data_IF_066837144643
#
_entry.id   IF_066837144643
#
_cell.length_a   1.000
_cell.length_b   1.000
_cell.length_c   1.000
_cell.angle_alpha   90.00
_cell.angle_beta   90.00
_cell.angle_gamma   90.00
#
_symmetry.space_group_name_H-M   'P 1'
#
loop_
_entity.id
_entity.type
_entity.pdbx_description
1 polymer ?
#
# COMPACT_ATOMS: atom_id res chain seq x y z
N UNK A 1 7.79 -80.29 2.87
CA UNK A 1 6.60 -79.69 3.05
C UNK A 1 7.22 -78.07 3.01
N UNK A 2 6.95 -77.25 1.76
CA UNK A 2 6.57 -76.16 1.67
C UNK A 2 7.68 -75.09 2.32
N UNK A 3 9.19 -74.66 1.59
CA UNK A 3 9.21 -74.21 0.66
C UNK A 3 9.11 -72.48 0.68
N UNK A 4 10.43 -71.41 0.14
CA UNK A 4 11.71 -71.36 -0.61
C UNK A 4 11.95 -70.24 0.11
N UNK A 5 13.44 -69.70 -0.38
CA UNK A 5 13.78 -68.87 -0.95
C UNK A 5 15.07 -69.06 -0.98
N UNK A 6 15.53 -68.64 -2.20
CA UNK A 6 16.71 -68.49 -3.22
C UNK A 6 17.30 -67.58 -2.99
N UNK A 7 18.68 -67.36 -2.35
CA UNK A 7 20.05 -67.81 -3.32
C UNK A 7 20.26 -65.60 -3.82
N UNK A 8 21.83 -65.68 -3.90
CA UNK A 8 22.83 -64.66 -4.68
C UNK A 8 23.04 -63.35 -3.79
N UNK A 9 24.31 -63.41 -3.95
CA UNK A 9 25.70 -63.01 -3.15
C UNK A 9 25.78 -61.37 -4.19
N UNK A 10 25.72 -60.43 -3.72
CA UNK A 10 25.62 -58.40 -4.29
C UNK A 10 26.92 -58.60 -5.51
N UNK A 11 26.59 -58.05 -6.03
CA UNK A 11 27.75 -57.53 -7.16
C UNK A 11 27.70 -56.28 -6.81
N UNK A 12 29.41 -55.87 -6.41
CA UNK A 12 29.79 -54.10 -6.69
C UNK A 12 29.92 -53.81 -7.90
N UNK A 13 28.77 -52.74 -8.05
CA UNK A 13 29.43 -51.79 -9.34
C UNK A 13 29.82 -50.57 -8.74
N UNK A 14 30.61 -49.64 -8.86
CA UNK A 14 31.12 -48.57 -8.55
C UNK A 14 30.70 -48.06 -9.82
N UNK A 15 29.45 -46.78 -9.30
CA UNK A 15 29.14 -46.02 -10.15
C UNK A 15 29.70 -44.73 -10.19
N UNK A 16 30.58 -44.48 -10.54
CA UNK A 16 31.49 -42.80 -10.79
C UNK A 16 30.16 -41.84 -11.27
N UNK A 17 30.01 -40.95 -10.21
CA UNK A 17 28.83 -40.39 -10.38
C UNK A 17 29.43 -38.85 -10.41
N UNK A 18 30.03 -38.50 -12.14
CA UNK A 18 29.98 -37.18 -12.55
C UNK A 18 29.26 -36.07 -12.47
N UNK A 19 29.44 -35.67 -11.09
CA UNK A 19 28.25 -34.18 -11.29
C UNK A 19 28.88 -33.08 -12.35
N UNK A 20 28.49 -32.89 -13.46
CA UNK A 20 28.24 -32.00 -14.13
C UNK A 20 27.47 -30.89 -13.84
N UNK A 21 28.44 -30.06 -13.05
CA UNK A 21 27.83 -28.46 -12.64
C UNK A 21 27.73 -28.02 -14.20
N UNK A 22 26.49 -28.22 -14.52
CA UNK A 22 25.73 -27.50 -15.75
C UNK A 22 25.40 -25.77 -14.72
N UNK A 23 26.39 -24.92 -14.93
CA UNK A 23 26.03 -23.61 -15.07
C UNK A 23 25.04 -23.11 -15.93
N UNK A 24 23.57 -23.25 -14.94
CA UNK A 24 22.56 -22.49 -15.74
C UNK A 24 22.99 -21.14 -15.65
N UNK A 25 23.72 -20.70 -17.04
CA UNK A 25 23.50 -19.19 -17.27
C UNK A 25 22.21 -19.27 -17.84
N UNK A 26 21.43 -18.27 -16.84
CA UNK A 26 20.37 -17.30 -16.74
C UNK A 26 20.74 -16.48 -18.54
N UNK A 27 20.18 -16.60 -19.22
CA UNK A 27 20.12 -15.35 -20.71
C UNK A 27 19.72 -14.07 -19.73
N UNK A 28 20.77 -13.00 -20.07
CA UNK A 28 20.67 -11.65 -19.94
C UNK A 28 19.45 -11.44 -20.73
N UNK A 29 18.53 -11.00 -20.37
CA UNK A 29 17.46 -9.80 -21.03
C UNK A 29 17.79 -8.93 -21.88
N UNK A 30 18.90 -9.27 -22.47
CA UNK A 30 19.56 -8.03 -23.51
C UNK A 30 18.33 -7.96 -24.50
N UNK A 31 17.67 -6.94 -24.65
CA UNK A 31 16.75 -6.49 -25.85
C UNK A 31 15.46 -6.28 -25.69
N UNK A 32 14.82 -6.74 -24.36
CA UNK A 32 13.35 -6.68 -23.95
C UNK A 32 12.89 -5.17 -23.53
N UNK A 33 11.65 -4.76 -23.95
CA UNK A 33 11.63 -3.20 -23.10
C UNK A 33 11.53 -3.14 -21.80
N UNK A 34 11.98 -2.50 -21.22
CA UNK A 34 11.59 -1.71 -20.03
C UNK A 34 10.35 -1.65 -19.46
N UNK A 35 10.08 -2.35 -18.20
CA UNK A 35 8.80 -2.23 -17.71
C UNK A 35 8.73 -1.14 -17.30
N UNK A 36 7.51 -0.52 -17.19
CA UNK A 36 6.75 0.61 -16.81
C UNK A 36 5.35 0.64 -16.01
N UNK A 37 5.58 0.70 -14.51
CA UNK A 37 4.37 0.20 -13.84
C UNK A 37 4.08 1.59 -13.01
N UNK A 38 2.28 1.99 -12.97
CA UNK A 38 1.63 3.03 -12.50
C UNK A 38 1.56 3.04 -11.04
N UNK A 39 1.80 3.40 -9.94
CA UNK A 39 0.89 3.45 -8.59
C UNK A 39 0.02 4.79 -8.57
N UNK A 40 -1.04 4.78 -8.46
CA UNK A 40 -2.15 5.37 -8.34
C UNK A 40 -2.70 5.53 -6.97
N UNK A 41 -2.78 6.19 -5.67
CA UNK A 41 -3.96 6.29 -5.23
C UNK A 41 -4.09 7.80 -4.27
N UNK A 42 -3.67 7.51 -3.30
CA UNK A 42 -4.09 8.31 -2.20
C UNK A 42 -3.05 8.25 -1.01
N UNK A 43 -2.57 9.23 0.00
CA UNK A 43 -1.82 9.09 1.17
C UNK A 43 -1.22 8.01 1.81
N UNK A 44 -1.97 6.61 1.60
CA UNK A 44 -1.39 5.10 1.77
C UNK A 44 -0.43 4.86 0.82
N UNK A 45 -0.85 5.24 -0.98
CA UNK A 45 0.07 4.97 -1.99
C UNK A 45 0.98 5.94 -1.94
N UNK A 46 0.79 6.95 -1.04
CA UNK A 46 1.74 8.52 -1.36
C UNK A 46 2.87 8.00 -0.12
N UNK A 47 2.79 7.28 0.71
CA UNK A 47 3.52 6.64 1.89
C UNK A 47 4.04 7.42 3.03
N UNK A 48 3.31 7.30 4.33
CA UNK A 48 3.26 7.26 5.88
C UNK A 48 4.31 7.04 6.83
N UNK A 49 4.65 6.19 6.17
CA UNK A 49 5.73 4.83 7.09
C UNK A 49 7.06 6.02 6.98
N UNK A 50 7.11 6.17 8.26
CA UNK A 50 8.54 7.32 8.64
C UNK A 50 10.16 5.89 8.70
N UNK A 51 11.00 6.77 8.32
CA UNK A 51 12.38 4.98 8.18
C UNK A 51 12.66 4.63 9.31
N UNK A 52 12.50 5.50 10.58
CA UNK A 52 12.62 5.34 11.75
C UNK A 52 12.14 3.83 11.96
N UNK A 53 11.17 3.20 11.09
CA UNK A 53 10.07 1.97 11.47
C UNK A 53 10.94 1.10 10.47
N UNK A 54 11.91 1.29 9.92
CA UNK A 54 12.46 0.19 8.85
C UNK A 54 13.20 -0.81 9.59
N UNK A 55 13.25 -1.03 10.73
CA UNK A 55 13.79 -2.05 11.51
C UNK A 55 13.23 -3.02 11.82
N UNK A 56 11.62 -2.84 12.13
CA UNK A 56 10.66 -3.93 12.15
C UNK A 56 10.75 -4.92 10.71
N UNK A 57 11.23 -4.51 9.59
CA UNK A 57 11.26 -5.35 8.81
C UNK A 57 11.83 -6.43 9.01
N UNK A 58 12.89 -6.69 9.86
CA UNK A 58 13.80 -7.63 10.07
C UNK A 58 12.85 -8.43 10.84
N UNK A 59 11.52 -8.58 11.41
CA UNK A 59 10.86 -9.23 12.00
C UNK A 59 10.13 -9.84 10.92
N UNK A 60 9.39 -9.78 9.78
CA UNK A 60 9.17 -10.57 8.75
C UNK A 60 10.05 -11.13 7.77
N UNK A 61 10.27 -12.10 7.46
CA UNK A 61 10.70 -12.91 6.44
C UNK A 61 10.40 -12.37 5.24
N UNK A 62 9.45 -11.96 4.76
CA UNK A 62 8.58 -11.86 3.72
C UNK A 62 9.40 -9.73 3.32
N UNK A 63 9.47 -9.40 4.53
CA UNK A 63 10.15 -8.07 3.81
C UNK A 63 11.77 -7.78 4.56
N UNK A 64 12.52 -8.65 5.26
CA UNK A 64 13.60 -8.53 6.01
C UNK A 64 15.08 -8.45 4.56
N UNK A 65 14.88 -9.58 3.63
CA UNK A 65 15.40 -9.11 2.77
C UNK A 65 15.42 -8.14 2.02
N UNK A 66 14.76 -6.75 2.26
CA UNK A 66 14.15 -5.74 1.49
C UNK A 66 15.05 -4.55 2.07
N UNK A 67 15.34 -4.80 3.78
CA UNK A 67 16.35 -3.69 4.41
C UNK A 67 17.49 -3.02 3.87
N UNK A 68 18.19 -4.88 4.23
CA UNK A 68 19.44 -4.36 2.90
C UNK A 68 19.66 -4.09 1.41
N UNK A 69 18.38 -4.17 1.25
CA UNK A 69 18.48 -2.95 -0.36
C UNK A 69 18.57 -1.52 -0.45
N UNK A 70 18.28 -1.31 0.84
CA UNK A 70 17.77 0.40 0.79
C UNK A 70 18.19 1.06 2.49
N UNK A 71 19.34 0.68 2.87
CA UNK A 71 20.25 0.62 4.27
C UNK A 71 21.43 -0.42 4.09
N UNK A 72 22.58 0.12 3.72
CA UNK A 72 24.09 -0.18 4.18
C UNK A 72 24.45 -1.51 5.29
N UNK A 73 24.98 -1.79 5.20
CA UNK A 73 25.73 -2.52 6.56
C UNK A 73 26.01 -1.45 7.88
N UNK A 74 26.22 -0.28 7.39
CA UNK A 74 26.46 1.08 8.75
C UNK A 74 24.90 1.39 8.75
N UNK A 75 24.02 1.09 7.97
CA UNK A 75 22.63 1.96 8.09
C UNK A 75 22.29 2.83 7.65
N UNK A 76 23.69 3.39 6.94
CA UNK A 76 23.34 4.52 6.00
C UNK A 76 22.01 4.07 4.57
N UNK A 77 21.35 4.96 4.41
CA UNK A 77 20.31 5.00 3.13
C UNK A 77 21.02 4.75 1.88
N UNK A 78 20.49 3.87 0.93
CA UNK A 78 21.16 3.89 -0.52
C UNK A 78 20.19 3.66 -1.42
N UNK A 79 20.69 4.05 -2.56
CA UNK A 79 19.66 3.56 -3.66
C UNK A 79 19.88 2.33 -4.14
N UNK A 80 18.62 1.87 -5.06
CA UNK A 80 18.41 0.94 -6.00
C UNK A 80 18.28 1.32 -7.89
N UNK A 81 19.54 1.30 -8.14
CA UNK A 81 19.29 2.25 -9.26
C UNK A 81 18.87 1.42 -10.40
N UNK A 82 18.82 0.37 -9.76
CA UNK A 82 17.90 -0.74 -10.96
C UNK A 82 16.28 -0.18 -11.33
N UNK A 83 15.63 1.03 -10.47
CA UNK A 83 14.59 0.71 -10.05
C UNK A 83 14.64 2.52 -10.13
N UNK A 84 14.20 2.87 -11.24
CA UNK A 84 13.69 4.66 -11.63
C UNK A 84 12.27 4.73 -10.81
N UNK A 85 12.62 6.18 -10.84
CA UNK A 85 11.03 6.63 -9.71
C UNK A 85 10.62 8.03 -10.38
N UNK A 86 9.03 7.79 -10.97
CA UNK A 86 9.05 9.40 -11.17
C UNK A 86 7.66 9.62 -10.66
N UNK A 87 7.61 10.43 -9.43
CA UNK A 87 6.57 10.59 -8.30
C UNK A 87 6.04 12.40 -8.31
N UNK A 88 4.69 11.90 -8.37
CA UNK A 88 4.02 13.35 -8.22
C UNK A 88 3.28 13.39 -7.11
N UNK A 89 3.47 14.46 -6.46
CA UNK A 89 2.34 14.59 -5.32
C UNK A 89 2.10 16.19 -5.00
N UNK A 90 1.34 16.73 -3.68
CA UNK A 90 1.07 17.66 -3.00
C UNK A 90 2.83 18.31 -3.54
N UNK A 91 3.66 17.69 -2.73
CA UNK A 91 4.86 18.38 -2.60
C UNK A 91 5.93 18.56 -4.13
N UNK A 92 5.23 18.40 -5.13
CA UNK A 92 5.69 18.71 -6.23
C UNK A 92 6.22 16.90 -7.27
N UNK A 93 7.19 17.20 -7.77
CA UNK A 93 7.83 15.88 -8.60
C UNK A 93 9.10 15.88 -8.49
N UNK A 94 9.26 14.42 -8.20
CA UNK A 94 10.24 13.91 -7.51
C UNK A 94 10.73 12.91 -8.39
N UNK A 95 11.78 13.30 -8.95
CA UNK A 95 12.53 11.67 -9.79
C UNK A 95 13.94 11.27 -8.96
N UNK A 96 14.09 9.97 -9.92
CA UNK A 96 15.32 9.06 -9.01
C UNK A 96 15.41 7.87 -8.99
N UNK A 97 16.72 7.03 -8.70
CA UNK A 97 16.68 5.63 -8.08
C UNK A 97 16.05 5.45 -7.10
N UNK A 98 15.30 4.43 -7.08
CA UNK A 98 14.48 4.39 -5.73
C UNK A 98 15.23 4.19 -4.49
N UNK A 99 14.86 4.93 -3.88
CA UNK A 99 15.39 4.41 -2.23
C UNK A 99 14.02 5.48 -1.36
N UNK A 100 14.31 5.50 0.37
CA UNK A 100 13.90 6.25 1.35
C UNK A 100 13.29 7.51 0.58
N UNK A 101 12.25 8.28 1.13
CA UNK A 101 12.33 9.33 0.54
C UNK A 101 11.32 9.77 -0.35
N UNK A 102 10.87 8.65 -1.37
CA UNK A 102 9.50 8.80 -2.48
C UNK A 102 7.76 8.73 -1.05
N UNK A 103 8.08 8.83 -0.14
CA UNK A 103 7.25 8.70 0.62
C UNK A 103 6.35 10.43 0.50
N UNK A 104 5.52 10.71 1.69
CA UNK A 104 5.08 11.99 1.55
C UNK A 104 6.02 13.15 2.61
N UNK A 105 7.79 12.66 2.61
CA UNK A 105 8.41 13.36 2.79
C UNK A 105 9.48 12.31 2.41
N UNK A 106 10.88 13.07 2.40
CA UNK A 106 12.15 12.23 2.66
C UNK A 106 12.54 12.16 3.34
N UNK A 107 12.02 11.35 4.68
CA UNK A 107 11.99 10.39 5.64
C UNK A 107 11.02 9.23 5.81
N UNK A 108 10.12 9.35 4.55
CA UNK A 108 9.02 8.33 4.43
C UNK A 108 9.12 7.55 3.17
N UNK A 109 8.14 6.30 3.20
CA UNK A 109 7.86 5.25 2.40
C UNK A 109 6.90 4.85 2.03
N UNK A 110 6.59 4.28 0.93
CA UNK A 110 5.23 3.83 0.48
C UNK A 110 5.38 2.45 0.30
N UNK A 111 4.28 1.94 -0.51
CA UNK A 111 4.54 0.72 -1.26
C UNK A 111 5.33 0.40 -2.30
N UNK A 112 5.44 1.65 -2.69
CA UNK A 112 7.12 1.53 -3.67
C UNK A 112 7.95 1.07 -3.72
N UNK A 113 8.44 0.75 -2.10
CA UNK A 113 9.70 0.55 -1.89
C UNK A 113 9.47 -1.45 -1.94
N UNK A 114 8.69 -1.84 -1.56
CA UNK A 114 8.22 -3.13 -1.15
C UNK A 114 7.80 -3.42 -2.79
N UNK A 115 7.19 -3.14 -3.36
CA UNK A 115 6.75 -3.21 -4.93
C UNK A 115 7.89 -3.03 -5.81
N UNK A 116 9.07 -1.95 -5.83
CA UNK A 116 10.20 -2.05 -6.84
C UNK A 116 11.01 -2.48 -6.57
N UNK A 117 11.91 -3.01 -5.14
CA UNK A 117 12.51 -3.90 -4.95
C UNK A 117 12.08 -5.05 -5.64
N UNK A 118 11.11 -6.09 -5.42
CA UNK A 118 9.82 -6.94 -5.55
C UNK A 118 10.33 -7.03 -6.98
N UNK A 119 9.28 -6.49 -7.59
CA UNK A 119 9.43 -6.51 -9.36
C UNK A 119 10.63 -6.64 -9.67
N UNK A 120 11.75 -5.77 -10.07
CA UNK A 120 13.11 -5.59 -10.33
C UNK A 120 14.02 -7.14 -10.21
N UNK A 121 13.84 -7.52 -9.13
CA UNK A 121 14.33 -8.64 -8.79
C UNK A 121 13.60 -10.53 -9.72
N UNK A 122 12.27 -10.03 -9.11
CA UNK A 122 11.49 -11.13 -10.23
C UNK A 122 11.55 -11.07 -11.33
N UNK A 123 11.43 -10.17 -12.57
CA UNK A 123 12.05 -9.25 -13.66
C UNK A 123 13.25 -9.86 -14.24
N UNK A 124 14.34 -9.67 -12.94
CA UNK A 124 15.42 -9.93 -13.15
C UNK A 124 16.33 -8.50 -14.18
N UNK A 125 15.59 -7.85 -14.35
CA UNK A 125 15.47 -6.54 -15.36
C UNK A 125 15.35 -4.75 -14.55
N UNK A 126 15.83 -4.04 -14.61
CA UNK A 126 15.48 -2.59 -14.48
C UNK A 126 14.37 -2.37 -14.55
N UNK A 127 13.45 -1.74 -14.00
CA UNK A 127 11.95 -1.39 -14.16
C UNK A 127 11.92 0.57 -14.15
N UNK A 128 10.77 0.67 -13.83
CA UNK A 128 10.15 2.28 -13.99
C UNK A 128 8.78 2.29 -13.35
N UNK A 129 9.51 2.70 -12.24
CA UNK A 129 7.49 3.23 -11.55
C UNK A 129 7.33 4.41 -11.99
N UNK A 130 5.91 5.23 -12.36
CA UNK A 130 5.21 6.20 -12.63
C UNK A 130 4.15 6.17 -11.02
N UNK A 131 4.85 7.15 -10.03
CA UNK A 131 3.56 7.42 -9.09
C UNK A 131 2.70 8.56 -9.14
N UNK A 132 1.77 8.71 -8.51
CA UNK A 132 0.95 9.76 -8.71
C UNK A 132 0.01 9.70 -7.59
N UNK A 133 0.04 10.15 -6.32
CA UNK A 133 -0.33 9.87 -4.93
C UNK A 133 -0.72 11.30 -4.24
N UNK A 134 -1.52 11.58 -3.57
CA UNK A 134 -2.14 12.91 -3.01
C UNK A 134 -3.12 12.56 -1.50
N UNK A 135 -2.55 12.90 -0.27
CA UNK A 135 -3.89 13.00 0.40
C UNK A 135 -5.06 13.70 0.22
N UNK A 136 -6.08 13.02 1.05
CA UNK A 136 -7.48 13.82 1.16
C UNK A 136 -7.98 13.83 0.00
N UNK A 137 -7.96 12.78 -1.14
CA UNK A 137 -8.92 12.79 -2.36
C UNK A 137 -9.56 11.25 -2.59
N UNK A 138 -10.49 11.65 -3.10
CA UNK A 138 -11.42 10.79 -3.30
C UNK A 138 -11.81 9.81 -4.23
N UNK A 139 -12.46 8.88 -4.77
CA UNK A 139 -13.19 8.17 -5.95
C UNK A 139 -14.28 8.62 -6.55
N UNK A 140 -15.04 9.29 -5.62
CA UNK A 140 -16.16 9.95 -5.91
C UNK A 140 -15.95 11.25 -6.59
N UNK A 141 -14.87 12.31 -6.34
CA UNK A 141 -15.15 13.44 -7.00
C UNK A 141 -13.57 13.15 -7.05
N UNK A 142 -12.40 13.34 -6.84
CA UNK A 142 -11.10 13.69 -7.07
C UNK A 142 -10.34 12.82 -8.64
N UNK A 143 -11.07 11.73 -8.33
CA UNK A 143 -10.42 10.25 -9.41
C UNK A 143 -11.52 10.24 -10.01
N UNK A 144 -12.51 11.26 -9.88
CA UNK A 144 -14.06 10.26 -10.52
C UNK A 144 -13.60 10.21 -12.13
N UNK A 145 -14.46 9.25 -12.72
CA UNK A 145 -13.65 8.64 -13.90
C UNK A 145 -14.82 9.64 -15.34
N UNK A 146 -13.89 10.43 -16.18
CA UNK A 146 -14.84 10.84 -17.19
C UNK A 146 -16.22 10.48 -17.65
N UNK A 147 -15.81 8.59 -17.83
CA UNK A 147 -17.21 8.28 -18.38
C UNK A 147 -18.39 8.76 -17.40
N UNK A 148 -18.42 8.60 -16.13
CA UNK A 148 -19.45 8.60 -14.79
C UNK A 148 -19.76 10.32 -15.24
N UNK A 149 -19.27 11.50 -15.72
CA UNK A 149 -19.74 12.58 -15.50
C UNK A 149 -19.01 12.96 -14.31
N UNK A 150 -19.89 14.16 -14.11
CA UNK A 150 -19.45 14.98 -12.89
C UNK A 150 -20.37 14.78 -11.74
N UNK A 151 -19.59 14.60 -11.08
CA UNK A 151 -20.61 14.29 -9.12
C UNK A 151 -21.58 15.24 -8.91
N UNK A 152 -22.79 14.30 -8.82
CA UNK A 152 -24.32 14.63 -8.28
C UNK A 152 -24.51 14.69 -6.84
N UNK A 153 -24.55 15.79 -5.99
CA UNK A 153 -25.42 15.68 -5.18
C UNK A 153 -26.45 14.50 -5.15
N UNK A 154 -26.57 13.82 -3.63
CA UNK A 154 -28.03 13.17 -3.34
C UNK A 154 -29.04 13.62 -2.77
N UNK A 155 -30.21 13.28 -3.03
CA UNK A 155 -31.37 14.24 -2.36
C UNK A 155 -31.08 14.55 -1.02
N UNK A 156 -30.52 13.44 -0.29
CA UNK A 156 -29.93 13.86 1.47
C UNK A 156 -28.57 15.52 1.58
N UNK A 157 -27.92 15.59 1.00
CA UNK A 157 -26.81 16.28 0.76
C UNK A 157 -27.76 17.58 0.27
N UNK A 158 -28.52 17.36 -1.11
CA UNK A 158 -29.44 18.67 -1.35
C UNK A 158 -30.07 19.47 0.25
N UNK A 159 -30.70 19.10 0.57
CA UNK A 159 -31.57 18.91 2.11
C UNK A 159 -30.42 19.50 2.60
N UNK A 160 -29.16 19.23 3.08
CA UNK A 160 -28.64 19.22 4.36
C UNK A 160 -28.01 20.25 3.68
N UNK A 161 -27.34 20.86 2.29
CA UNK A 161 -26.90 22.35 1.96
C UNK A 161 -28.40 23.11 2.17
N UNK A 162 -29.44 22.92 1.90
CA UNK A 162 -30.71 23.90 2.13
C UNK A 162 -30.66 24.33 3.56
N UNK A 163 -31.01 23.30 4.29
CA UNK A 163 -30.52 23.24 5.52
C UNK A 163 -29.17 24.61 6.64
N UNK A 164 -28.12 24.43 6.27
CA UNK A 164 -27.16 25.31 6.06
C UNK A 164 -27.16 26.73 5.15
N UNK A 165 -27.74 27.08 4.87
CA UNK A 165 -28.61 28.03 4.05
C UNK A 165 -27.41 28.43 2.60
N UNK A 166 -27.00 27.50 2.30
CA UNK A 166 -26.23 27.20 1.17
C UNK A 166 -26.47 27.15 0.05
N UNK A 167 -26.36 27.52 -1.14
CA UNK A 167 -26.34 27.64 -2.26
C UNK A 167 -26.48 26.55 -2.73
N UNK A 168 -27.42 25.88 -3.94
CA UNK A 168 -27.46 24.04 -4.28
C UNK A 168 -26.56 24.44 -5.35
N UNK A 169 -26.81 25.55 -6.35
CA UNK A 169 -26.56 25.27 -7.76
C UNK A 169 -25.17 25.88 -7.86
N UNK A 170 -24.32 26.59 -6.84
CA UNK A 170 -23.00 26.68 -6.25
C UNK A 170 -22.40 25.72 -6.02
N UNK A 171 -22.99 25.24 -4.79
CA UNK A 171 -22.27 24.23 -4.37
C UNK A 171 -21.89 22.95 -5.88
N UNK A 172 -22.81 22.38 -6.31
CA UNK A 172 -23.04 21.60 -7.59
C UNK A 172 -21.99 21.90 -8.20
N UNK A 173 -21.70 23.44 -8.93
CA UNK A 173 -20.89 23.89 -9.95
C UNK A 173 -19.08 23.77 -9.42
N UNK A 174 -19.17 24.11 -8.03
CA UNK A 174 -17.69 23.73 -7.35
C UNK A 174 -17.76 22.05 -7.21
N UNK A 175 -18.72 21.31 -7.41
CA UNK A 175 -18.35 19.98 -7.24
C UNK A 175 -18.17 19.22 -8.07
N UNK A 176 -18.87 19.80 -9.57
CA UNK A 176 -18.57 19.35 -10.84
C UNK A 176 -17.16 19.86 -11.64
N UNK A 177 -16.94 20.82 -11.15
CA UNK A 177 -15.13 21.67 -11.73
C UNK A 177 -14.04 20.61 -10.83
N UNK A 178 -14.44 20.53 -9.31
CA UNK A 178 -13.59 19.69 -8.88
C UNK A 178 -13.63 17.86 -9.25
N UNK A 179 -14.37 17.31 -9.94
CA UNK A 179 -14.79 15.84 -10.30
C UNK A 179 -13.50 15.63 -11.32
N UNK A 180 -12.91 14.99 -11.21
CA UNK A 180 -11.99 14.00 -11.77
C UNK A 180 -10.73 14.62 -12.47
N UNK A 181 -10.67 16.06 -11.33
CA UNK A 181 -8.86 16.91 -11.70
C UNK A 181 -7.76 16.20 -11.32
N UNK A 182 -7.95 15.50 -10.62
CA UNK A 182 -6.56 14.10 -9.99
C UNK A 182 -6.78 13.08 -10.90
N UNK A 183 -7.25 12.36 -11.38
CA UNK A 183 -7.74 11.38 -12.69
C UNK A 183 -6.82 12.36 -13.60
N UNK A 184 -7.57 13.50 -13.72
CA UNK A 184 -6.45 14.20 -15.11
C UNK A 184 -5.24 14.09 -14.83
N UNK A 185 -4.36 14.96 -13.73
CA UNK A 185 -3.08 15.27 -13.01
C UNK A 185 -2.66 13.12 -13.31
N UNK A 186 -3.01 12.98 -12.90
CA UNK A 186 -2.63 11.34 -12.79
C UNK A 186 -2.31 10.95 -14.43
N UNK A 187 -2.96 11.31 -15.49
CA UNK A 187 -3.11 11.01 -16.44
C UNK A 187 -1.91 11.41 -17.20
N UNK A 188 -1.96 13.36 -16.71
CA UNK A 188 -0.97 14.19 -17.42
C UNK A 188 0.47 13.03 -17.18
N UNK A 189 0.60 13.19 -15.93
CA UNK A 189 2.05 12.51 -15.37
C UNK A 189 2.39 11.27 -15.88
N UNK A 190 1.25 10.59 -16.15
CA UNK A 190 1.65 9.47 -16.93
C UNK A 190 2.11 9.42 -18.05
N UNK A 191 1.26 10.30 -19.37
CA UNK A 191 1.73 10.73 -20.80
C UNK A 191 3.03 10.91 -20.19
N UNK A 192 3.41 12.20 -19.51
CA UNK A 192 4.59 13.41 -19.49
C UNK A 192 5.97 12.08 -18.78
N UNK A 193 5.57 11.09 -18.39
CA UNK A 193 6.80 10.41 -17.82
C UNK A 193 7.05 9.85 -19.10
N UNK A 194 5.89 8.62 -19.86
CA UNK A 194 6.22 8.08 -20.77
C UNK A 194 7.18 9.15 -21.70
N UNK A 195 6.56 9.69 -22.53
CA UNK A 195 7.64 10.95 -23.19
C UNK A 195 8.99 10.96 -22.81
N UNK A 196 9.05 11.65 -21.64
CA UNK A 196 10.85 11.49 -20.81
C UNK A 196 11.83 10.69 -21.16
N UNK A 197 10.79 9.55 -20.99
CA UNK A 197 11.97 7.98 -20.71
C UNK A 197 12.01 7.68 -22.45
N UNK A 198 11.24 8.45 -22.89
CA UNK A 198 11.92 8.21 -24.50
C UNK A 198 12.91 9.04 -24.68
N UNK A 199 12.52 10.48 -24.14
CA UNK A 199 13.76 11.33 -24.41
C UNK A 199 14.95 11.49 -23.92
N UNK A 200 14.72 11.31 -22.64
CA UNK A 200 15.91 11.35 -21.63
C UNK A 200 15.96 9.76 -20.60
N UNK A 201 16.36 8.54 -21.41
CA UNK A 201 16.11 7.06 -20.68
C UNK A 201 17.34 7.37 -19.73
N UNK A 202 16.60 6.90 -18.10
CA UNK A 202 17.79 6.62 -17.24
C UNK A 202 18.44 5.06 -17.11
N UNK A 203 18.22 4.66 -17.91
CA UNK A 203 18.80 3.36 -18.22
C UNK A 203 20.02 3.01 -19.35
N UNK A 204 19.81 4.52 -20.38
CA UNK A 204 20.88 4.67 -21.40
C UNK A 204 19.70 4.66 -22.82
N UNK A 205 20.77 5.54 -23.88
CA UNK A 205 19.93 5.66 -25.06
C UNK A 205 19.92 4.18 -25.53
N UNK A 206 18.57 4.69 -25.98
CA UNK A 206 18.14 2.63 -27.33
C UNK A 206 17.17 2.05 -25.90
N UNK A 207 16.63 2.51 -25.05
CA UNK A 207 15.88 1.62 -24.45
C UNK A 207 14.59 1.79 -24.78
N UNK A 208 13.81 1.00 -25.04
CA UNK A 208 12.42 1.08 -25.47
C UNK A 208 11.40 0.78 -23.56
N UNK A 209 9.92 1.15 -23.44
CA UNK A 209 9.49 1.27 -22.50
C UNK A 209 7.98 1.04 -22.78
N UNK A 210 7.92 -0.20 -21.81
CA UNK A 210 6.10 -0.96 -22.02
C UNK A 210 5.30 -0.68 -20.84
N UNK A 211 4.40 -0.11 -20.69
CA UNK A 211 3.50 0.17 -19.68
C UNK A 211 3.05 -1.60 -19.45
N UNK A 212 3.48 -1.83 -18.58
CA UNK A 212 2.79 -3.38 -17.66
C UNK A 212 2.39 -3.56 -16.77
N UNK A 213 1.64 -2.30 -16.12
CA UNK A 213 0.65 -2.63 -15.13
C UNK A 213 0.35 -1.17 -14.04
N UNK A 214 -0.36 -1.19 -13.45
CA UNK A 214 -0.98 -0.48 -12.93
C UNK A 214 -1.37 -0.87 -11.10
N UNK A 215 -1.00 -0.01 -10.37
CA UNK A 215 -1.87 -0.08 -9.11
C UNK A 215 -2.64 0.96 -8.90
N UNK A 216 -3.81 0.82 -7.99
CA UNK A 216 -4.42 1.67 -7.64
C UNK A 216 -4.82 1.15 -6.07
N UNK A 217 -4.30 2.07 -5.32
CA UNK A 217 -4.36 2.08 -3.65
C UNK A 217 -5.01 3.47 -3.27
N UNK A 218 -6.12 3.25 -2.91
CA UNK A 218 -6.76 4.35 -2.61
C UNK A 218 -8.17 3.79 -1.64
N UNK A 219 -8.76 4.53 -1.00
CA UNK A 219 -10.75 4.15 -0.61
C UNK A 219 -10.84 4.88 0.64
N UNK A 220 -9.57 5.35 1.26
CA UNK A 220 -10.48 5.72 3.09
C UNK A 220 -11.22 6.86 3.14
N UNK A 221 -11.38 7.74 2.19
CA UNK A 221 -12.29 8.86 1.90
C UNK A 221 -13.79 9.00 1.60
N UNK A 222 -13.76 7.97 0.50
CA UNK A 222 -15.04 7.44 -0.03
C UNK A 222 -15.45 6.58 1.37
N UNK A 223 -14.60 5.35 2.04
CA UNK A 223 -14.74 5.04 3.36
C UNK A 223 -15.78 5.98 4.42
N UNK A 224 -14.97 6.80 4.40
CA UNK A 224 -15.37 7.65 5.68
C UNK A 224 -16.63 8.87 5.50
N UNK A 225 -16.95 8.69 4.25
CA UNK A 225 -17.76 9.94 3.75
C UNK A 225 -19.40 9.52 4.08
N UNK A 226 -20.23 10.08 4.70
CA UNK A 226 -21.58 10.07 5.18
C UNK A 226 -22.21 10.29 4.47
N UNK A 227 -21.80 11.02 3.45
CA UNK A 227 -22.84 12.48 3.36
C UNK A 227 -23.06 11.52 1.55
N UNK A 228 -22.04 11.02 0.98
CA UNK A 228 -21.97 10.39 -0.05
C UNK A 228 -22.45 8.91 0.08
N UNK A 229 -22.04 8.37 1.25
CA UNK A 229 -22.30 6.69 1.51
C UNK A 229 -23.12 6.82 2.55
N UNK A 230 -24.69 7.35 2.70
CA UNK A 230 -25.29 7.16 4.04
C UNK A 230 -25.68 5.85 4.34
N UNK A 231 -26.05 4.86 3.65
CA UNK A 231 -25.98 3.42 3.90
C UNK A 231 -24.95 2.65 4.15
N UNK A 232 -23.53 2.87 4.41
CA UNK A 232 -22.18 2.24 4.60
C UNK A 232 -22.39 1.42 6.13
N UNK A 233 -22.06 0.12 5.68
CA UNK A 233 -22.22 -0.58 6.92
C UNK A 233 -23.07 -2.24 6.66
N UNK A 234 -24.00 -1.53 5.32
CA UNK A 234 -25.50 -1.75 5.17
C UNK A 234 -24.58 -3.02 3.31
N UNK A 235 -25.58 -3.84 3.24
CA UNK A 235 -25.31 -4.46 1.95
C UNK A 235 -26.03 -3.29 0.43
N UNK A 236 -24.70 -3.60 -0.11
CA UNK A 236 -25.04 -2.28 -1.17
C UNK A 236 -24.91 -1.21 -0.70
N UNK A 237 -24.45 -0.52 0.25
CA UNK A 237 -23.91 0.62 1.08
C UNK A 237 -23.00 1.68 0.25
N UNK A 238 -21.98 1.00 -0.74
CA UNK A 238 -20.91 1.20 -1.53
C UNK A 238 -20.98 0.62 -2.89
N UNK A 239 -22.15 0.34 -3.42
CA UNK A 239 -22.08 -0.01 -4.42
C UNK A 239 -22.33 0.51 -5.84
N UNK A 240 -21.83 1.92 -5.33
CA UNK A 240 -21.14 3.62 -5.93
C UNK A 240 -19.57 3.16 -5.95
N UNK A 241 -19.18 3.39 -5.23
CA UNK A 241 -17.99 2.60 -5.14
C UNK A 241 -17.52 1.41 -5.96
N UNK A 242 -18.12 0.69 -6.38
CA UNK A 242 -17.67 -0.49 -7.12
C UNK A 242 -17.94 -0.40 -8.68
N UNK A 243 -18.80 0.36 -8.56
CA UNK A 243 -19.32 1.22 -10.24
C UNK A 243 -18.62 2.07 -10.71
N UNK A 244 -18.12 3.06 -9.72
CA UNK A 244 -17.21 4.14 -10.09
C UNK A 244 -15.64 3.47 -10.25
N UNK A 245 -14.92 2.21 -9.72
CA UNK A 245 -14.02 1.73 -9.88
C UNK A 245 -14.15 1.04 -11.34
N UNK A 246 -15.41 0.36 -11.52
CA UNK A 246 -15.20 -0.23 -12.55
C UNK A 246 -15.20 0.57 -14.18
N UNK A 247 -15.72 1.76 -13.60
CA UNK A 247 -15.72 2.74 -15.00
C UNK A 247 -14.21 3.24 -15.03
N UNK A 248 -13.53 3.78 -13.81
CA UNK A 248 -12.09 4.24 -13.95
C UNK A 248 -11.08 2.96 -14.54
N UNK A 249 -11.13 1.73 -14.28
CA UNK A 249 -10.66 1.02 -15.06
C UNK A 249 -10.59 1.14 -16.15
N UNK A 250 -11.91 1.06 -17.23
CA UNK A 250 -12.06 1.56 -18.60
C UNK A 250 -11.74 2.46 -18.98
N UNK A 251 -12.00 3.38 -18.85
CA UNK A 251 -11.17 4.86 -19.06
C UNK A 251 -9.76 5.08 -18.83
N UNK A 252 -8.96 4.53 -17.53
CA UNK A 252 -8.07 4.16 -18.07
C UNK A 252 -7.62 3.72 -18.57
N UNK A 253 -7.86 2.51 -19.20
CA UNK A 253 -7.51 1.51 -19.92
C UNK A 253 -7.45 2.06 -21.78
N UNK A 254 -8.93 3.19 -21.92
CA UNK A 254 -9.52 3.31 -23.06
C UNK A 254 -7.99 4.78 -22.97
N UNK A 255 -7.76 5.61 -22.02
CA UNK A 255 -6.89 6.64 -21.85
C UNK A 255 -5.50 6.35 -22.06
N UNK A 256 -4.69 5.29 -21.60
CA UNK A 256 -3.39 5.19 -22.16
C UNK A 256 -3.97 4.04 -23.57
N UNK A 257 -4.45 3.57 -23.47
CA UNK A 257 -4.97 2.75 -24.93
C UNK A 257 -4.25 1.24 -24.48
N UNK A 258 -4.44 0.75 -23.64
CA UNK A 258 -4.36 -0.50 -23.04
C UNK A 258 -5.32 -1.26 -22.42
N UNK A 259 -5.92 -1.66 -23.54
CA UNK A 259 -7.22 -2.58 -23.18
C UNK A 259 -6.87 -3.76 -22.23
N UNK A 260 -5.83 -4.32 -22.58
CA UNK A 260 -5.75 -5.57 -21.18
C UNK A 260 -4.72 -4.92 -20.10
N UNK A 261 -4.14 -3.69 -19.99
CA UNK A 261 -3.46 -3.38 -18.65
C UNK A 261 -3.99 -3.82 -17.64
N UNK A 262 -2.96 -4.85 -17.23
CA UNK A 262 -3.00 -5.72 -15.85
C UNK A 262 -3.21 -4.59 -14.37
N UNK A 263 -4.12 -4.51 -14.00
CA UNK A 263 -4.73 -3.91 -12.83
C UNK A 263 -4.57 -4.41 -11.59
N UNK A 264 -3.80 -4.01 -10.31
CA UNK A 264 -3.95 -4.73 -9.15
C UNK A 264 -4.79 -3.13 -8.41
N UNK A 265 -5.96 -3.69 -7.43
CA UNK A 265 -6.52 -2.82 -6.54
C UNK A 265 -5.73 -3.19 -5.44
N UNK A 266 -5.49 -2.70 -4.72
CA UNK A 266 -5.11 -2.44 -3.34
C UNK A 266 -6.59 -2.28 -2.14
N UNK A 267 -7.41 -3.56 -1.65
CA UNK A 267 -8.49 -3.25 -0.83
C UNK A 267 -7.83 -2.83 0.40
N UNK A 268 -8.59 -1.68 1.22
CA UNK A 268 -8.06 -1.02 2.00
C UNK A 268 -8.13 -2.04 3.59
N UNK A 269 -7.02 -1.89 3.95
CA UNK A 269 -6.86 -3.06 5.12
C UNK A 269 -6.52 -2.28 6.67
N UNK A 270 -6.71 -1.26 6.80
CA UNK A 270 -6.80 -0.21 7.83
C UNK A 270 -7.32 -1.35 8.81
N UNK A 271 -6.75 -1.53 10.55
CA UNK A 271 -7.58 -1.76 11.65
C UNK A 271 -7.40 -3.42 11.52
N UNK A 272 -6.66 -4.03 10.04
CA UNK A 272 -7.02 -5.50 10.04
C UNK A 272 -7.75 -6.37 9.60
N UNK A 273 -8.04 -7.49 9.99
CA UNK A 273 -9.03 -8.79 9.28
C UNK A 273 -9.97 -8.35 10.30
N UNK A 274 -11.35 -8.39 10.47
CA UNK A 274 -12.52 -7.56 10.46
C UNK A 274 -12.96 -8.75 12.50
N UNK A 275 -12.57 -10.76 11.47
CA UNK A 275 -12.64 -11.41 12.15
C UNK A 275 -11.55 -11.30 13.41
N UNK A 276 -10.78 -10.43 13.55
CA UNK A 276 -9.85 -10.47 14.52
C UNK A 276 -10.00 -8.94 15.15
N UNK A 277 -10.91 -8.44 15.38
CA UNK A 277 -11.25 -7.28 16.06
C UNK A 277 -11.59 -7.27 17.18
N UNK A 278 -11.00 -6.48 18.01
CA UNK A 278 -11.83 -6.32 19.46
C UNK A 278 -12.90 -5.52 19.98
N UNK A 279 -13.30 -5.78 20.83
CA UNK A 279 -14.77 -5.17 21.02
C UNK A 279 -14.92 -3.97 20.54
N UNK A 280 -14.00 -2.96 21.52
CA UNK A 280 -13.97 -1.53 21.24
C UNK A 280 -14.00 -0.93 19.65
N UNK A 281 -13.66 -2.18 18.46
CA UNK A 281 -13.82 -2.13 16.98
C UNK A 281 -14.68 -2.71 16.51
N UNK A 282 -15.80 -3.60 17.71
CA UNK A 282 -16.56 -4.24 16.11
C UNK A 282 -17.32 -3.26 15.70
N UNK A 283 -18.24 -1.82 16.61
CA UNK A 283 -18.62 -0.78 15.92
C UNK A 283 -18.26 -0.18 14.04
N UNK A 284 -16.65 -1.11 14.01
CA UNK A 284 -16.56 -0.45 12.14
C UNK A 284 -16.73 -1.62 11.69
N UNK A 285 -16.84 -3.18 12.63
CA UNK A 285 -16.68 -4.11 11.71
C UNK A 285 -17.48 -4.08 9.78
N UNK A 286 -18.79 -4.02 10.15
CA UNK A 286 -19.54 -4.06 8.69
C UNK A 286 -19.47 -2.64 8.15
N UNK A 287 -18.81 -1.63 8.67
CA UNK A 287 -18.26 -0.65 7.41
C UNK A 287 -17.04 -1.03 6.90
N UNK A 288 -16.46 -1.65 7.10
CA UNK A 288 -14.57 -1.85 6.76
C UNK A 288 -15.21 -3.08 6.24
N UNK A 289 -15.44 -4.34 6.48
CA UNK A 289 -16.16 -5.41 5.47
C UNK A 289 -16.75 -4.97 4.28
N UNK A 290 -17.75 -4.34 4.32
CA UNK A 290 -18.65 -3.83 3.26
C UNK A 290 -17.99 -2.94 2.50
N UNK A 291 -17.14 -2.14 3.01
CA UNK A 291 -16.17 -1.36 1.70
C UNK A 291 -15.10 -1.91 1.30
N UNK A 292 -14.36 -3.09 2.03
CA UNK A 292 -13.51 -4.14 1.14
C UNK A 292 -14.09 -4.53 0.54
N UNK A 293 -15.25 -4.99 0.23
CA UNK A 293 -16.39 -5.89 -0.76
C UNK A 293 -16.52 -5.37 -1.46
N UNK A 294 -17.21 -3.80 -1.81
CA UNK A 294 -17.26 -3.27 -2.62
C UNK A 294 -16.00 -2.65 -3.57
N UNK A 295 -14.16 -2.20 -3.07
CA UNK A 295 -13.47 -2.11 -3.03
C UNK A 295 -12.81 -3.55 -4.30
N UNK A 296 -13.22 -4.95 -3.89
CA UNK A 296 -12.55 -5.92 -4.49
C UNK A 296 -13.80 -6.57 -5.61
N UNK A 297 -14.90 -6.21 -5.62
CA UNK A 297 -15.95 -6.45 -6.74
C UNK A 297 -15.54 -6.36 -8.37
N UNK A 298 -15.26 -4.94 -8.85
CA UNK A 298 -14.29 -5.17 -9.88
C UNK A 298 -13.59 -5.89 -10.48
N UNK A 299 -12.87 -6.69 -9.62
CA UNK A 299 -11.84 -7.58 -10.16
C UNK A 299 -12.66 -9.63 -10.08
N UNK A 300 -13.92 -9.07 -9.70
CA UNK A 300 -14.74 -10.27 -9.99
C UNK A 300 -15.77 -10.60 -10.93
N UNK A 301 -15.79 -9.60 -12.07
CA UNK A 301 -16.19 -9.22 -13.29
C UNK A 301 -15.93 -10.35 -14.01
N UNK A 302 -16.42 -10.88 -15.14
CA UNK A 302 -15.59 -11.78 -16.17
C UNK A 302 -15.15 -11.14 -16.92
N UNK A 303 -15.23 -9.69 -17.33
CA UNK A 303 -13.90 -9.21 -18.27
C UNK A 303 -12.84 -8.73 -17.60
N UNK A 304 -12.67 -8.44 -16.15
CA UNK A 304 -11.56 -8.33 -16.00
C UNK A 304 -11.06 -9.41 -14.39
N UNK A 305 -11.83 -10.56 -14.42
CA UNK A 305 -10.26 -11.87 -13.89
C UNK A 305 -9.40 -11.66 -14.55
N UNK A 306 -9.37 -11.73 -15.71
CA UNK A 306 -7.71 -12.31 -16.56
C UNK A 306 -6.97 -11.26 -16.04
N UNK A 307 -7.37 -9.86 -16.11
CA UNK A 307 -6.19 -9.00 -15.64
C UNK A 307 -6.42 -8.10 -14.69
N UNK A 308 -6.98 -7.74 -13.69
CA UNK A 308 -7.61 -7.18 -12.65
C UNK A 308 -7.38 -8.26 -11.52
N UNK A 309 -6.75 -7.41 -10.28
CA UNK A 309 -6.54 -8.28 -9.12
C UNK A 309 -7.11 -7.49 -7.97
N UNK A 310 -7.59 -8.08 -6.99
CA UNK A 310 -7.39 -7.61 -5.88
C UNK A 310 -6.77 -8.37 -5.07
N UNK A 311 -5.52 -7.40 -4.03
CA UNK A 311 -4.88 -7.55 -2.64
C UNK A 311 -5.98 -6.94 -1.36
N UNK A 312 -6.04 -8.06 -0.81
CA UNK A 312 -6.85 -7.41 0.78
C UNK A 312 -5.48 -7.68 1.30
N UNK A 313 -5.09 -5.82 1.43
CA UNK A 313 -4.17 -5.37 2.47
C UNK A 313 -4.32 -5.37 4.09
N UNK A 314 -5.48 -5.93 4.35
CA UNK A 314 -5.52 -6.51 5.57
C UNK A 314 -4.71 -7.40 6.35
N UNK A 315 -4.45 -8.40 4.92
CA UNK A 315 -3.55 -9.61 5.37
C UNK A 315 -1.87 -9.24 5.60
N UNK A 316 -1.74 -8.10 5.37
CA UNK A 316 -0.35 -7.33 5.73
C UNK A 316 -0.60 -6.57 6.95
N UNK A 317 -1.55 -6.66 7.79
CA UNK A 317 -1.67 -6.25 8.91
C UNK A 317 -1.30 -6.57 10.10
N UNK A 318 -0.40 -5.47 11.39
CA UNK A 318 0.63 -6.67 11.85
C UNK A 318 -0.63 -6.06 13.41
N UNK A 319 -1.22 -7.15 13.79
CA UNK A 319 -1.97 -7.77 15.14
C UNK A 319 -1.56 -7.41 16.17
N UNK A 320 -0.03 -7.54 16.39
CA UNK A 320 0.37 -7.14 17.23
C UNK A 320 1.03 -5.92 18.26
N UNK A 321 1.57 -4.81 16.72
CA UNK A 321 1.46 -3.56 17.09
C UNK A 321 -0.20 -2.99 17.06
N UNK A 322 -1.53 -3.60 17.12
CA UNK A 322 -2.80 -3.72 17.03
C UNK A 322 -2.64 -3.62 18.43
N UNK A 323 -2.46 -4.32 19.05
CA UNK A 323 -2.60 -4.95 20.48
C UNK A 323 -1.57 -4.04 21.01
N UNK A 324 -0.27 -3.73 21.20
CA UNK A 324 0.77 -2.76 21.56
C UNK A 324 -0.29 -1.33 21.39
N UNK A 325 -0.37 -1.07 20.73
CA UNK A 325 -1.07 0.53 20.93
C UNK A 325 -2.25 0.70 21.16
N UNK A 326 -2.97 -0.16 21.43
CA UNK A 326 -4.49 -0.44 22.04
C UNK A 326 -3.85 -0.10 23.71
N UNK A 327 -3.10 -0.90 24.22
CA UNK A 327 -2.44 -0.74 25.71
C UNK A 327 -1.24 0.55 26.08
N UNK A 328 -0.71 1.04 25.04
CA UNK A 328 -0.27 2.42 25.20
C UNK A 328 -1.53 3.36 25.30
N UNK A 329 -2.46 3.35 24.57
CA UNK A 329 -3.48 4.42 24.72
C UNK A 329 -3.67 4.12 26.63
N UNK A 330 -4.22 2.79 26.92
CA UNK A 330 -4.45 3.24 28.45
C UNK A 330 -3.20 3.32 29.51
N UNK A 331 -1.98 3.04 29.18
CA UNK A 331 -0.75 3.41 29.68
C UNK A 331 -0.80 4.87 29.75
N UNK A 332 -1.01 5.73 28.47
CA UNK A 332 -1.49 7.22 28.63
C UNK A 332 -2.03 7.63 29.14
N UNK A 333 -3.33 7.25 29.13
CA UNK A 333 -4.55 7.59 30.10
C UNK A 333 -4.20 7.68 31.83
N UNK A 334 -3.68 6.55 31.78
CA UNK A 334 -2.78 6.16 33.28
C UNK A 334 -1.97 7.38 33.79
N UNK A 335 -1.11 7.62 32.84
CA UNK A 335 -0.14 8.42 32.94
C UNK A 335 -1.01 10.19 33.37
N UNK A 336 -1.80 10.04 32.18
CA UNK A 336 -2.32 11.58 32.04
C UNK A 336 -3.41 11.93 33.87
N UNK A 337 -3.74 11.13 34.14
CA UNK A 337 -4.53 10.61 34.87
C UNK A 337 -3.90 11.13 36.24
N UNK A 338 -2.72 10.42 36.62
CA UNK A 338 -1.51 10.60 38.01
C UNK A 338 -0.94 12.20 37.75
N UNK A 339 -0.68 12.52 36.40
CA UNK A 339 0.09 13.75 35.90
C UNK A 339 -1.05 14.97 36.49
N UNK A 340 -2.24 14.67 36.70
CA UNK A 340 -3.78 15.71 36.86
C UNK A 340 -3.91 15.61 38.49
N UNK A 341 -3.81 14.49 39.27
CA UNK A 341 -4.18 14.12 40.40
C UNK A 341 -3.35 15.70 41.32
N UNK A 342 -4.02 15.83 42.33
CA UNK A 342 -4.02 16.90 43.16
C UNK A 342 -2.70 17.46 43.31
N UNK A 343 -1.82 16.30 43.26
CA UNK A 343 -0.25 16.38 44.19
C UNK A 343 0.79 16.60 42.74
N UNK A 344 0.43 16.11 41.70
CA UNK A 344 1.33 15.87 40.29
C UNK A 344 1.88 17.24 40.10
N UNK A 345 1.15 18.43 40.20
CA UNK A 345 1.61 19.80 39.26
C UNK A 345 2.57 20.27 40.32
N UNK A 346 2.66 19.75 41.66
CA UNK A 346 4.56 20.04 42.62
C UNK A 346 5.23 19.08 42.04
N UNK A 347 5.25 17.99 41.18
CA UNK A 347 6.02 17.23 40.77
C UNK A 347 7.15 18.40 40.20
N UNK A 348 8.26 17.99 40.25
CA UNK A 348 9.60 18.48 39.63
C UNK A 348 9.45 17.45 38.58
N UNK A 349 10.23 17.79 37.42
CA UNK A 349 11.02 17.25 35.48
C UNK A 349 11.04 16.15 36.09
N UNK A 350 12.14 15.86 36.95
CA UNK A 350 12.43 14.18 37.26
C UNK A 350 11.62 13.09 37.68
N UNK A 351 10.91 13.80 38.76
CA UNK A 351 10.24 12.93 38.94
C UNK A 351 8.64 12.69 38.17
N UNK A 352 8.48 13.50 37.43
CA UNK A 352 7.08 13.13 36.33
C UNK A 352 8.29 11.99 35.34
N UNK A 353 9.27 12.03 35.34
CA UNK A 353 9.97 11.13 34.05
C UNK A 353 10.00 9.80 34.78
N UNK A 354 10.49 10.02 36.37
CA UNK A 354 10.41 8.86 36.74
C UNK A 354 8.94 7.76 36.77
N UNK A 355 7.92 8.62 37.15
CA UNK A 355 6.77 8.59 37.58
C UNK A 355 6.28 7.60 35.87
N UNK A 356 6.60 8.39 34.43
CA UNK A 356 6.27 7.80 33.61
C UNK A 356 7.43 6.86 33.18
N UNK A 357 8.76 6.25 33.99
CA UNK A 357 9.40 5.28 33.86
C UNK A 357 8.50 4.20 34.60
N UNK A 358 7.89 4.09 35.56
CA UNK A 358 7.39 3.08 36.45
C UNK A 358 6.33 2.65 35.88
N UNK A 359 5.31 3.36 35.17
CA UNK A 359 3.69 3.03 34.64
C UNK A 359 4.50 2.51 33.12
N UNK A 360 5.23 2.72 32.54
CA UNK A 360 6.34 1.92 31.63
C UNK A 360 6.06 0.52 31.97
N UNK A 361 7.46 0.76 32.52
CA UNK A 361 7.53 -0.76 33.22
C UNK A 361 6.78 -1.77 33.74
N UNK A 362 5.96 -1.39 34.19
CA UNK A 362 4.47 -1.97 34.56
C UNK A 362 3.74 -2.66 33.73
N UNK A 363 3.77 -1.55 32.71
CA UNK A 363 2.49 -1.38 31.16
C UNK A 363 3.44 -2.94 30.13
N UNK A 364 4.66 -2.90 30.06
CA UNK A 364 5.22 -3.28 28.89
C UNK A 364 6.67 -3.77 29.08
N UNK A 365 7.13 -4.76 28.72
CA UNK A 365 8.44 -5.14 28.87
C UNK A 365 9.01 -4.42 27.42
N UNK A 366 10.51 -4.71 27.76
CA UNK A 366 11.27 -3.82 27.03
C UNK A 366 11.21 -4.19 25.74
N UNK A 367 11.36 -5.11 25.78
CA UNK A 367 11.10 -5.47 24.14
C UNK A 367 9.73 -5.66 23.45
N UNK A 368 8.62 -5.40 24.42
CA UNK A 368 7.59 -4.70 23.72
C UNK A 368 7.06 -3.49 23.50
N UNK A 369 8.31 -2.64 24.33
CA UNK A 369 8.32 -1.55 23.90
C UNK A 369 9.04 -0.76 22.96
N UNK A 370 9.72 -1.38 22.39
CA UNK A 370 10.98 -1.88 21.63
C UNK A 370 10.66 -2.23 20.04
N UNK A 371 9.45 -2.88 20.05
CA UNK A 371 8.32 -3.69 19.23
C UNK A 371 7.11 -1.63 18.81
N UNK A 372 6.95 -1.65 19.77
CA UNK A 372 5.98 -0.46 19.94
C UNK A 372 6.65 0.81 19.07
N UNK A 373 8.16 1.26 19.89
CA UNK A 373 8.92 2.18 19.24
C UNK A 373 9.20 2.18 17.77
N UNK A 374 9.81 1.25 17.60
CA UNK A 374 10.35 0.48 16.42
C UNK A 374 9.00 0.57 15.21
N UNK A 375 7.66 -0.02 15.65
CA UNK A 375 7.17 -0.40 14.10
C UNK A 375 6.19 0.80 14.36
N UNK A 376 5.70 1.62 14.60
CA UNK A 376 4.93 2.23 14.81
C UNK A 376 5.16 4.22 14.58
N UNK A 377 4.72 4.58 13.75
CA UNK A 377 5.11 6.19 12.99
C UNK A 377 4.30 7.24 13.35
N UNK A 378 2.93 6.40 12.83
CA UNK A 378 1.78 7.16 12.08
C UNK A 378 0.25 6.15 12.96
N UNK A 379 -0.76 7.02 12.87
CA UNK A 379 -2.09 6.48 13.07
C UNK A 379 -2.54 5.22 12.23
N UNK A 380 -3.61 4.35 12.53
CA UNK A 380 -3.72 3.19 11.41
C UNK A 380 -4.31 3.39 10.73
N UNK A 381 -5.09 4.67 10.00
CA UNK A 381 -5.98 4.77 8.86
C UNK A 381 -4.62 5.17 8.02
N UNK A 382 -2.74 5.49 8.71
CA UNK A 382 -1.85 5.51 7.85
C UNK A 382 -1.05 4.31 7.95
N UNK A 383 -1.86 3.02 8.21
CA UNK A 383 -1.23 1.69 8.66
C UNK A 383 -0.11 1.51 9.60
N UNK A 384 -0.41 2.67 10.42
CA UNK A 384 0.39 2.82 11.59
C UNK A 384 2.55 3.24 11.38
N UNK A 385 1.73 3.78 10.32
CA UNK A 385 3.44 4.65 9.78
C UNK A 385 3.93 3.46 10.01
N UNK A 386 3.91 2.10 9.73
CA UNK A 386 5.17 0.57 9.64
C UNK A 386 5.39 0.61 8.57
N UNK A 387 6.80 0.77 8.45
CA UNK A 387 7.24 -0.04 7.49
C UNK A 387 7.16 -1.42 7.00
N UNK A 388 7.18 -2.06 8.39
CA UNK A 388 6.71 -3.93 8.04
C UNK A 388 5.86 -4.03 6.96
N UNK A 389 4.46 -3.50 7.90
CA UNK A 389 3.26 -3.13 7.07
C UNK A 389 3.26 -2.50 5.99
N UNK A 390 3.88 -1.24 5.01
CA UNK A 390 3.69 -0.76 3.62
C UNK A 390 4.73 -1.77 2.83
N UNK A 391 6.21 -2.25 2.98
CA UNK A 391 6.76 -2.94 2.41
C UNK A 391 5.87 -4.22 2.12
N UNK A 392 5.38 -4.91 2.93
CA UNK A 392 4.56 -6.24 2.56
C UNK A 392 3.27 -5.76 1.61
N UNK A 393 2.73 -5.23 1.76
CA UNK A 393 1.43 -4.32 0.61
C UNK A 393 2.08 -4.34 -0.42
N UNK A 394 3.29 -3.71 -0.39
CA UNK A 394 4.35 -3.28 -1.65
C UNK A 394 4.75 -5.11 -2.45
N UNK A 395 5.32 -5.58 -1.27
CA UNK A 395 5.37 -7.08 -2.20
C UNK A 395 4.17 -8.23 -2.34
N UNK A 396 3.39 -7.66 -1.32
CA UNK A 396 2.22 -8.22 -1.92
C UNK A 396 1.19 -7.52 -3.41
N UNK A 397 1.60 -6.70 -3.67
CA UNK A 397 0.75 -6.21 -4.88
C UNK A 397 1.92 -6.61 -6.37
N UNK A 398 3.30 -6.55 -5.87
CA UNK A 398 4.33 -7.28 -6.62
C UNK A 398 3.92 -8.84 -7.33
N UNK A 399 3.64 -9.64 -5.79
CA UNK A 399 3.13 -10.81 -6.54
C UNK A 399 1.64 -10.60 -7.25
N UNK A 400 0.82 -9.69 -6.95
CA UNK A 400 -0.67 -10.57 -7.69
C UNK A 400 -0.14 -9.72 -9.17
N UNK A 401 0.48 -8.60 -9.58
CA UNK A 401 1.32 -8.47 -10.66
C UNK A 401 1.53 -9.22 -11.37
N UNK A 402 3.13 -9.87 -10.99
CA UNK A 402 4.05 -10.62 -11.98
C UNK A 402 2.78 -12.10 -12.05
N UNK A 403 1.48 -12.32 -11.25
CA UNK A 403 0.91 -13.63 -11.64
C UNK A 403 -0.11 -13.20 -12.84
N UNK A 404 0.14 -12.20 -13.19
CA UNK A 404 -0.88 -11.54 -14.78
C UNK A 404 0.09 -11.41 -16.04
N UNK A 405 1.39 -11.03 -15.76
CA UNK A 405 2.69 -10.45 -16.59
C UNK A 405 2.81 -11.95 -16.73
#
# INVERSE_FOLDING_TARGET
>A
MKSSLVTIHRIIQQVTFMAALSSLVLPSVEGSPIKVFVLVGQSNMQGHAHERTLGALLEDPLTAPILGKVRNAQGAAISLDRVWVSSLSSGGLLKGSLRIGFGASDEKIGPELGFGVRMSEALNQPIVLIKAAWGGKSLHTDFRPPGSGPYRFNETQIQQLKKQGKDVEEAQSIRSEASGVFYRQFMDHVHQSMNLLKEESPFGADKEYTLSGLIWFQGWNDMVDRGVYPQRGQPGGYDDYSRLLEQWIRDVRQDLNAPLLPIVIGVMGAGGPVASYREDQQRYSAIHQSFRDAMAAPAQLASFKPTVKAVLTENCWDMELTELRYRERFMNQEIQTRLKSVDAPQLGKDEKDALRLEIRQKNFSQEQWDTLQSGVSNAEYHYLGSAKIMVRIGVSFAQAMLSML
#
